data_IF_049404034332
#
_entry.id   IF_049404034332
#
_cell.length_a   1.000
_cell.length_b   1.000
_cell.length_c   1.000
_cell.angle_alpha   90.00
_cell.angle_beta   90.00
_cell.angle_gamma   90.00
#
_symmetry.space_group_name_H-M   'P 1'
#
loop_
_entity.id
_entity.type
_entity.pdbx_description
1 polymer ?
#
# COMPACT_ATOMS: atom_id res chain seq x y z
N UNK A 1 16.68 14.74 12.97
CA UNK A 1 15.82 15.10 14.29
C UNK A 1 15.11 16.40 13.31
N UNK A 2 13.68 15.44 12.96
CA UNK A 2 13.38 16.34 11.62
C UNK A 2 12.13 17.21 12.46
N UNK A 3 12.07 18.34 12.54
CA UNK A 3 11.50 19.58 13.16
C UNK A 3 10.12 19.45 12.45
N UNK A 4 8.71 18.71 13.27
CA UNK A 4 7.74 19.04 13.12
C UNK A 4 6.79 20.74 12.99
N UNK A 5 6.64 21.43 12.53
CA UNK A 5 5.44 22.49 11.90
C UNK A 5 4.45 22.15 13.51
N UNK A 6 4.29 22.67 14.79
CA UNK A 6 3.41 22.60 15.72
C UNK A 6 2.42 23.35 15.22
N UNK A 7 1.23 22.70 14.43
CA UNK A 7 0.15 22.99 13.49
C UNK A 7 -1.28 22.15 13.24
N UNK A 8 -0.89 20.78 13.83
CA UNK A 8 -1.77 19.36 13.35
C UNK A 8 -1.66 18.19 13.95
N UNK A 9 -0.60 18.48 15.65
CA UNK A 9 -0.22 16.94 15.99
C UNK A 9 -1.00 16.17 16.01
N UNK A 10 -1.72 15.02 15.55
CA UNK A 10 -2.33 13.75 15.74
C UNK A 10 -2.94 13.57 17.51
N UNK A 11 -3.72 14.03 17.38
CA UNK A 11 -4.36 13.40 19.15
C UNK A 11 -4.35 12.84 19.55
N UNK A 12 -4.36 12.25 20.86
CA UNK A 12 -4.70 11.07 22.04
C UNK A 12 -5.63 9.86 21.08
N UNK A 13 -6.24 10.46 20.33
CA UNK A 13 -7.73 10.03 19.81
C UNK A 13 -7.16 9.08 18.76
N UNK A 14 -6.58 10.22 17.92
CA UNK A 14 -5.99 9.96 16.15
C UNK A 14 -5.19 8.65 16.43
N UNK A 15 -4.41 8.67 16.74
CA UNK A 15 -3.18 7.04 16.85
C UNK A 15 -4.02 5.81 17.48
N UNK A 16 -5.08 6.11 18.52
CA UNK A 16 -6.22 5.34 19.32
C UNK A 16 -7.18 4.61 17.74
N UNK A 17 -7.52 5.59 17.19
CA UNK A 17 -8.24 4.97 15.85
C UNK A 17 -7.41 4.67 14.56
N UNK A 18 -6.25 5.11 14.51
CA UNK A 18 -5.10 4.40 13.53
C UNK A 18 -5.16 3.24 13.08
N UNK A 19 -4.58 2.86 15.22
CA UNK A 19 -4.37 1.34 15.40
C UNK A 19 -5.23 0.40 15.50
N UNK A 20 -6.97 0.82 15.67
CA UNK A 20 -8.08 0.24 16.03
C UNK A 20 -8.43 -0.43 14.47
N UNK A 21 -8.12 0.65 13.27
CA UNK A 21 -8.23 0.77 11.70
C UNK A 21 -7.08 -0.66 11.65
N UNK A 22 -5.88 -0.57 11.61
CA UNK A 22 -4.69 -1.34 11.81
C UNK A 22 -5.02 -2.64 12.22
N UNK A 23 -5.49 -2.63 13.45
CA UNK A 23 -6.34 -4.42 13.44
C UNK A 23 -6.89 -4.44 12.62
N UNK A 24 -8.12 -3.90 12.76
CA UNK A 24 -9.21 -4.11 11.89
C UNK A 24 -8.75 -4.88 10.39
N UNK A 25 -8.05 -4.00 9.26
CA UNK A 25 -8.04 -4.51 8.25
C UNK A 25 -6.42 -6.35 8.77
N UNK A 26 -6.15 -6.12 9.72
CA UNK A 26 -4.76 -6.61 9.84
C UNK A 26 -5.85 -8.09 10.09
N UNK A 27 -6.52 -8.38 10.85
CA UNK A 27 -7.59 -9.46 11.40
C UNK A 27 -8.59 -9.73 10.23
N UNK A 28 -9.21 -8.84 9.22
CA UNK A 28 -10.43 -9.00 8.03
C UNK A 28 -9.33 -9.97 6.87
N UNK A 29 -8.05 -9.51 6.99
CA UNK A 29 -7.12 -9.90 6.09
C UNK A 29 -6.91 -10.95 6.23
N UNK A 30 -5.92 -11.72 7.64
CA UNK A 30 -6.19 -12.92 7.98
C UNK A 30 -7.17 -13.71 8.11
N UNK A 31 -8.30 -13.60 8.34
CA UNK A 31 -9.19 -14.22 8.18
C UNK A 31 -10.11 -14.62 6.86
N UNK A 32 -10.02 -13.34 5.96
CA UNK A 32 -10.02 -13.78 4.48
C UNK A 32 -9.19 -15.06 3.86
N UNK A 33 -8.14 -15.00 4.38
CA UNK A 33 -7.00 -15.65 4.16
C UNK A 33 -7.07 -16.88 4.41
N UNK A 34 -7.23 -17.00 5.85
CA UNK A 34 -7.03 -18.24 6.27
C UNK A 34 -8.37 -19.14 5.90
N UNK A 35 -9.56 -18.14 5.82
CA UNK A 35 -10.87 -19.09 5.52
C UNK A 35 -10.85 -19.79 4.14
N UNK A 36 -10.40 -18.33 3.14
CA UNK A 36 -10.18 -19.14 1.64
C UNK A 36 -9.28 -20.34 1.37
N UNK A 37 -8.05 -20.24 2.18
CA UNK A 37 -7.16 -21.17 1.62
C UNK A 37 -7.30 -22.69 2.40
N UNK A 38 -7.71 -22.52 3.64
CA UNK A 38 -7.57 -23.70 4.87
C UNK A 38 -9.10 -24.40 5.10
N UNK A 39 -10.40 -23.40 4.73
CA UNK A 39 -11.50 -23.76 5.77
C UNK A 39 -12.54 -24.01 4.60
N UNK A 40 -12.49 -23.13 3.63
CA UNK A 40 -13.43 -23.43 2.31
C UNK A 40 -13.19 -24.51 1.26
N UNK A 41 -14.49 -25.43 1.22
CA UNK A 41 -13.87 -26.43 0.27
C UNK A 41 -14.75 -25.72 -1.56
N UNK A 42 -13.46 -24.89 -2.06
CA UNK A 42 -14.25 -24.25 -3.19
C UNK A 42 -14.91 -24.94 -4.50
N UNK A 43 -14.80 -26.81 -3.98
CA UNK A 43 -15.13 -28.02 -5.16
C UNK A 43 -16.92 -27.93 -4.70
N UNK A 44 -17.00 -27.09 -4.22
CA UNK A 44 -18.65 -27.29 -3.65
C UNK A 44 -19.53 -26.64 -4.40
N UNK A 45 -20.64 -27.19 -5.30
CA UNK A 45 -21.35 -26.37 -6.35
C UNK A 45 -21.63 -25.08 -5.54
N UNK A 46 -21.38 -23.90 -6.92
CA UNK A 46 -22.22 -22.43 -6.32
C UNK A 46 -21.10 -21.92 -5.43
N UNK A 47 -20.14 -22.64 -4.76
CA UNK A 47 -19.18 -21.53 -4.38
C UNK A 47 -17.91 -20.69 -4.74
N UNK A 48 -17.72 -21.37 -6.23
CA UNK A 48 -16.72 -20.72 -7.17
C UNK A 48 -17.08 -19.00 -7.86
N UNK A 49 -18.68 -19.05 -7.43
CA UNK A 49 -19.26 -17.81 -7.83
C UNK A 49 -18.74 -16.49 -7.16
N UNK A 50 -18.67 -17.18 -5.65
CA UNK A 50 -18.01 -16.00 -4.43
C UNK A 50 -16.83 -15.72 -5.08
N UNK A 51 -16.02 -16.77 -5.92
CA UNK A 51 -14.22 -16.66 -5.93
C UNK A 51 -14.23 -15.12 -5.85
N UNK A 52 -14.46 -14.66 -7.49
CA UNK A 52 -14.00 -13.02 -7.60
C UNK A 52 -14.34 -12.25 -6.55
N UNK A 53 -15.08 -12.42 -5.92
CA UNK A 53 -15.30 -11.59 -4.83
C UNK A 53 -14.32 -11.94 -3.60
N UNK A 54 -14.09 -12.75 -3.39
CA UNK A 54 -13.04 -12.96 -1.70
C UNK A 54 -11.75 -12.57 -2.57
N UNK A 55 -11.47 -13.00 -3.70
CA UNK A 55 -9.87 -12.57 -4.21
C UNK A 55 -10.14 -10.68 -4.30
N UNK A 56 -10.78 -10.07 -4.96
CA UNK A 56 -11.07 -8.75 -5.32
C UNK A 56 -10.97 -8.20 -3.38
N UNK A 57 -11.57 -8.79 -2.51
CA UNK A 57 -11.57 -8.49 -1.20
C UNK A 57 -10.14 -8.97 -0.53
N UNK A 58 -9.90 -9.65 -0.87
CA UNK A 58 -7.89 -9.99 -0.29
C UNK A 58 -7.02 -9.13 -0.81
N UNK A 59 -7.18 -8.61 -2.22
CA UNK A 59 -6.77 -7.54 -3.06
C UNK A 59 -6.97 -6.59 -2.21
N UNK A 60 -8.10 -6.46 -1.78
CA UNK A 60 -7.82 -4.77 -1.72
C UNK A 60 -7.62 -5.07 0.16
N UNK A 61 -7.25 -5.50 0.65
CA UNK A 61 -7.14 -6.14 2.42
C UNK A 61 -5.75 -6.02 1.80
N UNK A 62 -5.07 -6.27 1.53
CA UNK A 62 -3.54 -6.33 0.82
C UNK A 62 -3.36 -5.09 0.62
N UNK A 63 -3.74 -4.23 -0.21
CA UNK A 63 -3.25 -3.09 -0.29
C UNK A 63 -3.65 -2.48 0.99
N UNK A 64 -4.03 -2.30 1.63
CA UNK A 64 -4.52 -2.17 3.23
C UNK A 64 -2.98 -2.47 4.22
N UNK A 65 -2.45 -3.79 4.00
CA UNK A 65 -1.47 -3.73 4.68
C UNK A 65 -0.30 -3.18 4.32
N UNK A 66 -0.09 -2.92 3.05
CA UNK A 66 0.93 -1.95 2.72
C UNK A 66 0.71 -0.59 2.91
N UNK A 67 -0.75 0.01 3.26
CA UNK A 67 -0.95 1.33 3.44
C UNK A 67 -0.73 1.36 4.77
N UNK A 68 -1.22 0.37 5.91
CA UNK A 68 -0.49 0.56 7.11
C UNK A 68 1.05 0.54 7.06
N UNK A 69 1.88 -0.10 6.74
CA UNK A 69 3.25 -0.26 6.70
C UNK A 69 4.17 1.35 6.08
N UNK A 70 3.04 1.78 5.31
CA UNK A 70 3.77 3.27 4.71
C UNK A 70 3.78 3.90 5.66
N UNK A 71 2.35 4.17 6.81
CA UNK A 71 2.03 4.84 7.89
C UNK A 71 2.59 4.45 8.99
N UNK A 72 3.77 3.62 9.14
CA UNK A 72 4.83 3.46 10.24
C UNK A 72 5.58 3.69 9.42
N UNK A 73 6.28 4.26 7.76
CA UNK A 73 7.60 4.37 7.70
C UNK A 73 7.47 6.36 8.23
N UNK A 74 5.89 7.02 8.00
CA UNK A 74 6.48 8.31 8.29
C UNK A 74 6.04 8.32 9.89
N UNK A 75 6.14 7.33 10.68
CA UNK A 75 5.61 7.54 11.87
C UNK A 75 4.05 8.05 12.10
N UNK A 76 3.29 8.15 11.30
CA UNK A 76 1.96 8.90 11.49
C UNK A 76 0.87 7.94 12.28
N UNK A 77 1.42 6.61 12.16
CA UNK A 77 0.48 5.37 12.61
C UNK A 77 0.36 5.46 14.38
N UNK A 78 1.65 5.49 14.48
CA UNK A 78 2.08 5.76 16.17
C UNK A 78 3.15 6.78 16.33
N UNK A 79 2.74 8.22 16.62
CA UNK A 79 3.30 8.95 16.68
C UNK A 79 4.64 9.33 18.33
N UNK A 80 5.76 9.01 17.99
CA UNK A 80 6.47 9.52 19.29
C UNK A 80 7.08 7.85 19.48
N UNK A 81 6.98 7.30 19.06
CA UNK A 81 6.86 5.09 19.21
C UNK A 81 7.64 4.68 18.05
N UNK A 82 8.38 4.98 17.45
CA UNK A 82 9.63 4.25 16.12
C UNK A 82 9.36 3.40 16.16
N UNK A 83 10.09 2.33 17.34
CA UNK A 83 9.89 0.96 17.32
C UNK A 83 8.35 0.00 17.24
N UNK A 84 7.70 0.87 18.20
CA UNK A 84 6.13 0.45 17.68
C UNK A 84 6.08 0.23 16.01
N UNK A 85 5.88 1.57 15.23
CA UNK A 85 5.83 1.71 14.19
C UNK A 85 6.60 0.81 13.34
N UNK A 86 7.64 0.83 13.63
CA UNK A 86 8.65 -0.61 12.82
C UNK A 86 8.24 -1.75 12.77
N UNK A 87 7.91 -2.09 14.23
CA UNK A 87 7.35 -3.66 14.32
C UNK A 87 6.25 -4.18 13.95
N UNK A 88 5.44 -2.94 13.73
CA UNK A 88 3.82 -3.06 13.15
C UNK A 88 4.21 -3.49 11.46
N UNK A 89 5.15 -2.14 10.91
CA UNK A 89 5.14 -2.41 9.82
C UNK A 89 5.86 -3.48 9.08
N UNK A 90 7.09 -3.40 9.70
CA UNK A 90 7.51 -4.95 10.09
C UNK A 90 6.75 -6.55 9.49
N UNK A 91 5.80 -6.18 10.54
CA UNK A 91 4.46 -7.77 10.33
C UNK A 91 3.67 -7.38 8.98
N UNK A 92 3.77 -6.16 8.75
CA UNK A 92 2.48 -5.89 7.87
C UNK A 92 2.89 -6.55 6.42
N UNK A 93 4.20 -5.99 5.81
CA UNK A 93 4.67 -6.11 4.90
C UNK A 93 5.34 -7.89 4.65
N UNK A 94 5.60 -8.06 6.12
CA UNK A 94 6.31 -9.29 5.76
C UNK A 94 5.23 -11.06 5.91
N UNK A 95 3.90 -10.22 6.10
CA UNK A 95 2.95 -11.44 5.97
C UNK A 95 1.87 -10.63 4.41
N UNK A 96 2.55 -9.71 3.73
CA UNK A 96 1.68 -9.34 2.92
C UNK A 96 2.43 -10.22 1.26
N UNK A 97 3.77 -9.88 1.76
CA UNK A 97 4.63 -10.69 0.67
C UNK A 97 6.30 -11.18 1.01
N UNK A 98 6.86 -10.94 2.50
CA UNK A 98 7.81 -11.47 2.77
C UNK A 98 8.55 -9.94 2.54
N UNK A 99 8.18 -8.89 1.94
CA UNK A 99 8.77 -7.56 2.10
C UNK A 99 10.15 -7.28 2.46
N UNK A 100 11.09 -6.26 2.95
CA UNK A 100 12.33 -5.78 3.67
C UNK A 100 11.53 -4.47 3.93
N UNK A 101 11.11 -4.08 4.92
CA UNK A 101 10.61 -3.21 5.85
C UNK A 101 11.64 -1.85 5.62
N UNK A 102 12.83 -2.08 6.09
CA UNK A 102 13.82 -1.29 6.32
C UNK A 102 14.59 -0.73 4.77
N UNK A 103 14.12 -1.77 4.07
CA UNK A 103 14.68 -1.34 2.13
C UNK A 103 13.20 -0.46 1.72
N UNK A 104 11.88 -1.00 2.33
CA UNK A 104 10.79 0.20 1.44
C UNK A 104 10.87 1.70 2.45
N UNK A 105 11.18 1.05 4.03
CA UNK A 105 11.37 2.65 4.18
C UNK A 105 12.21 3.03 3.93
N UNK A 106 13.38 3.05 3.65
CA UNK A 106 14.86 4.07 2.65
C UNK A 106 14.23 4.42 1.32
N UNK A 107 14.16 3.33 0.78
CA UNK A 107 13.22 3.76 -0.85
C UNK A 107 12.65 4.85 -0.59
N UNK A 108 11.17 4.52 0.36
CA UNK A 108 10.33 5.38 0.20
C UNK A 108 10.75 6.94 1.03
N UNK A 109 11.32 7.18 1.54
CA UNK A 109 11.66 8.20 1.73
C UNK A 109 12.96 8.78 0.60
N UNK A 110 13.53 8.04 0.05
CA UNK A 110 14.14 8.71 -1.09
C UNK A 110 13.25 8.95 -2.60
N UNK A 111 12.44 8.71 -2.25
CA UNK A 111 11.46 8.88 -2.95
C UNK A 111 10.45 10.25 -2.86
N UNK A 112 10.13 10.23 -2.03
CA UNK A 112 9.71 11.61 -1.23
C UNK A 112 10.67 12.96 -1.62
N UNK A 113 12.18 12.59 -1.29
CA UNK A 113 13.01 13.64 -1.12
C UNK A 113 13.38 14.00 -2.59
N UNK A 114 13.20 12.85 -3.80
CA UNK A 114 13.89 12.76 -5.06
C UNK A 114 12.40 12.62 -6.01
N UNK A 115 11.35 12.95 -5.75
CA UNK A 115 9.97 12.92 -6.43
C UNK A 115 10.10 13.03 -7.56
N UNK A 116 9.74 12.34 -8.69
CA UNK A 116 9.92 12.47 -10.35
C UNK A 116 11.16 12.99 -10.98
N UNK A 117 12.35 12.58 -10.18
CA UNK A 117 13.90 12.75 -10.36
C UNK A 117 15.17 11.34 -11.17
N UNK A 118 15.83 11.03 -11.57
CA UNK A 118 16.58 10.12 -11.72
C UNK A 118 16.65 9.30 -10.46
N UNK A 119 16.57 10.17 -9.37
CA UNK A 119 17.27 9.55 -7.84
C UNK A 119 16.04 9.02 -7.20
N UNK A 120 15.49 8.92 -7.68
CA UNK A 120 13.97 8.62 -7.59
C UNK A 120 13.45 7.23 -7.78
N UNK A 121 13.50 6.23 -6.66
CA UNK A 121 13.94 4.54 -6.96
C UNK A 121 12.14 4.51 -7.46
N UNK A 122 11.38 5.20 -7.37
CA UNK A 122 9.99 4.45 -7.66
C UNK A 122 9.35 5.19 -8.99
N UNK A 123 10.40 6.14 -9.48
CA UNK A 123 10.48 6.72 -11.05
C UNK A 123 11.42 5.88 -12.58
N UNK A 124 10.26 6.34 -13.61
CA UNK A 124 11.26 6.20 -14.61
C UNK A 124 11.19 6.99 -15.70
N UNK A 125 12.67 8.03 -15.82
CA UNK A 125 12.75 8.70 -16.48
C UNK A 125 12.80 8.39 -17.47
N UNK A 126 13.16 7.14 -18.18
CA UNK A 126 13.10 6.93 -19.88
C UNK A 126 11.70 6.36 -20.23
N UNK A 127 10.85 5.91 -19.25
CA UNK A 127 9.61 5.69 -19.57
C UNK A 127 8.57 6.20 -18.54
N UNK A 128 8.67 7.31 -18.09
CA UNK A 128 7.47 8.15 -17.72
C UNK A 128 6.02 8.43 -17.73
N UNK A 129 6.01 8.00 -18.56
CA UNK A 129 4.28 8.18 -19.34
C UNK A 129 3.71 6.55 -19.85
N UNK A 130 4.51 5.80 -19.60
CA UNK A 130 4.21 4.13 -19.96
C UNK A 130 4.21 3.59 -18.62
N UNK A 131 2.98 2.81 -18.69
CA UNK A 131 2.40 1.90 -17.22
C UNK A 131 3.43 0.51 -17.13
N UNK A 132 3.34 -0.34 -18.49
CA UNK A 132 4.27 -1.39 -18.48
C UNK A 132 5.88 -1.49 -17.98
N UNK A 133 6.45 -0.60 -18.59
CA UNK A 133 7.89 -0.56 -18.56
C UNK A 133 8.30 -0.21 -17.17
N UNK A 134 7.37 0.90 -16.98
CA UNK A 134 7.56 1.73 -15.83
C UNK A 134 7.35 0.33 -14.07
N UNK A 135 6.00 0.01 -14.87
CA UNK A 135 6.15 -0.99 -13.88
C UNK A 135 7.19 -2.70 -13.38
N UNK A 136 7.44 -2.95 -15.02
CA UNK A 136 8.45 -3.70 -14.93
C UNK A 136 9.79 -3.70 -14.04
N UNK A 137 10.46 -2.08 -14.35
CA UNK A 137 11.07 -1.87 -13.56
C UNK A 137 11.22 -1.58 -12.27
N UNK A 138 9.99 -0.67 -11.39
CA UNK A 138 9.69 -0.79 -10.30
C UNK A 138 9.57 -2.11 -9.77
N UNK A 139 8.95 -2.98 -10.29
CA UNK A 139 8.81 -4.59 -9.65
C UNK A 139 10.28 -5.34 -9.74
N UNK A 140 11.12 -5.33 -10.60
CA UNK A 140 12.79 -5.82 -10.39
C UNK A 140 12.88 -4.72 -9.12
N UNK A 141 13.02 -3.67 -8.95
CA UNK A 141 13.76 -2.93 -7.85
C UNK A 141 13.48 -3.81 -6.47
N UNK A 142 12.06 -4.04 -6.68
CA UNK A 142 11.65 -4.18 -5.04
C UNK A 142 11.89 -5.49 -4.81
N UNK A 143 11.28 -6.71 -5.94
CA UNK A 143 11.51 -8.01 -6.01
C UNK A 143 12.73 -8.65 -6.20
N UNK A 144 13.78 -8.81 -4.96
CA UNK A 144 15.26 -9.33 -5.52
C UNK A 144 15.30 -10.62 -5.07
N UNK A 145 16.51 -11.32 -4.83
CA UNK A 145 17.15 -12.76 -4.73
C UNK A 145 16.27 -12.86 -3.07
N UNK A 146 16.15 -11.96 -2.43
CA UNK A 146 15.53 -12.08 -0.98
C UNK A 146 14.17 -12.11 -1.17
N UNK A 147 13.81 -11.47 -1.51
CA UNK A 147 12.24 -11.98 -1.83
C UNK A 147 11.57 -12.89 -2.60
N UNK A 148 12.53 -13.17 -3.85
CA UNK A 148 12.56 -14.54 -4.17
C UNK A 148 12.64 -15.85 -3.43
N UNK A 149 13.85 -16.10 -2.57
CA UNK A 149 13.67 -16.66 -1.65
C UNK A 149 12.12 -16.89 -0.55
N UNK A 150 12.09 -15.58 0.22
CA UNK A 150 10.92 -16.35 1.07
C UNK A 150 9.77 -16.16 0.17
N UNK A 151 9.62 -16.02 -0.90
CA UNK A 151 8.22 -16.27 -2.31
C UNK A 151 8.54 -17.95 -2.53
N UNK A 152 9.59 -18.46 -2.64
CA UNK A 152 9.87 -19.96 -2.53
C UNK A 152 9.85 -20.50 -1.35
N UNK A 153 9.78 -20.22 -0.49
CA UNK A 153 10.16 -20.88 1.11
C UNK A 153 8.19 -20.74 1.66
N UNK A 154 7.69 -19.62 1.34
CA UNK A 154 6.10 -19.43 1.50
C UNK A 154 5.57 -20.77 0.26
N UNK A 155 6.15 -20.56 -0.96
CA UNK A 155 5.49 -21.69 -2.01
C UNK A 155 5.71 -23.35 -1.45
N UNK A 156 6.84 -23.23 -0.73
CA UNK A 156 6.91 -24.93 -0.55
C UNK A 156 5.99 -24.83 0.55
N UNK A 157 6.43 -24.29 1.23
CA UNK A 157 4.71 -24.67 3.19
C UNK A 157 3.67 -24.79 2.58
N UNK A 158 3.31 -23.97 1.43
CA UNK A 158 2.10 -24.10 1.22
C UNK A 158 1.68 -25.30 0.11
N UNK A 159 2.74 -25.97 -0.62
CA UNK A 159 2.97 -27.03 -1.47
C UNK A 159 2.64 -28.52 -0.29
N UNK A 160 3.85 -28.14 0.77
CA UNK A 160 3.62 -29.47 1.77
C UNK A 160 2.29 -29.80 2.59
N UNK A 161 1.55 -28.46 2.91
CA UNK A 161 0.53 -28.00 3.79
C UNK A 161 -0.68 -28.70 2.83
N UNK A 162 -0.75 -28.40 2.05
CA UNK A 162 -1.79 -28.55 0.76
C UNK A 162 -2.12 -29.01 0.16
N UNK A 163 -0.58 -30.06 -0.16
CA UNK A 163 -0.64 -30.98 -1.21
C UNK A 163 -1.35 -30.80 -2.62
N UNK A 164 -2.49 -31.64 -2.97
CA UNK A 164 -3.43 -32.07 -4.17
C UNK A 164 -4.28 -30.80 -4.12
N UNK A 165 -4.87 -30.01 -2.96
CA UNK A 165 -5.32 -28.64 -2.87
C UNK A 165 -4.31 -26.82 -3.79
N UNK A 166 -3.17 -27.55 -3.88
CA UNK A 166 -2.36 -26.48 -3.65
C UNK A 166 -2.60 -25.59 -5.15
N UNK A 167 -3.18 -26.17 -6.23
CA UNK A 167 -2.86 -25.26 -7.67
C UNK A 167 -4.70 -24.47 -7.27
N UNK A 168 -5.40 -24.74 -6.82
CA UNK A 168 -6.95 -24.60 -6.80
C UNK A 168 -6.63 -23.29 -5.29
N UNK A 169 -6.03 -23.27 -4.14
CA UNK A 169 -5.23 -22.62 -3.36
C UNK A 169 -4.90 -21.13 -4.06
N UNK A 170 -3.48 -21.79 -4.29
CA UNK A 170 -2.71 -20.53 -5.01
C UNK A 170 -3.47 -19.60 -5.74
N UNK A 171 -4.62 -19.31 -6.33
CA UNK A 171 -5.48 -18.42 -6.87
C UNK A 171 -5.81 -17.80 -5.24
N UNK A 172 -6.14 -18.26 -4.07
CA UNK A 172 -6.71 -17.19 -3.03
C UNK A 172 -5.43 -16.65 -2.56
N UNK A 173 -4.46 -17.01 -3.14
CA UNK A 173 -3.25 -16.11 -2.72
C UNK A 173 -2.01 -15.47 -3.25
N UNK A 174 -1.67 -16.14 -4.22
CA UNK A 174 -0.71 -15.79 -5.35
C UNK A 174 -1.64 -14.10 -6.01
N UNK A 175 -2.72 -14.88 -6.58
CA UNK A 175 -3.78 -13.41 -8.03
C UNK A 175 -3.90 -12.01 -7.11
N UNK A 176 -4.25 -12.51 -5.66
CA UNK A 176 -4.99 -10.77 -5.08
C UNK A 176 -3.62 -10.29 -4.79
N UNK A 177 -2.63 -11.16 -4.35
CA UNK A 177 -1.24 -10.75 -4.37
C UNK A 177 -0.60 -9.78 -5.19
N UNK A 178 -0.65 -10.50 -6.24
CA UNK A 178 -0.20 -10.13 -7.74
C UNK A 178 -1.13 -8.09 -7.77
N UNK A 179 -2.22 -8.56 -7.96
CA UNK A 179 -3.47 -7.45 -8.44
C UNK A 179 -3.67 -6.49 -7.01
N UNK A 180 -3.24 -6.55 -5.86
CA UNK A 180 -2.57 -5.52 -4.73
C UNK A 180 -1.30 -4.93 -5.24
N UNK A 181 -0.54 -5.48 -6.04
CA UNK A 181 0.80 -4.76 -6.71
C UNK A 181 0.33 -3.78 -7.75
N UNK A 182 -0.18 -4.70 -8.80
CA UNK A 182 -0.90 -3.67 -9.69
C UNK A 182 -1.19 -2.38 -9.16
N UNK A 183 -2.14 -2.31 -8.42
CA UNK A 183 -3.34 -1.66 -7.72
C UNK A 183 -2.30 -0.59 -6.88
N UNK A 184 -1.62 -0.86 -5.89
CA UNK A 184 -0.84 -0.30 -5.21
C UNK A 184 -0.09 0.61 -6.43
N UNK A 185 0.82 -0.13 -7.37
CA UNK A 185 1.73 0.69 -8.07
C UNK A 185 1.04 1.71 -9.11
N UNK A 186 -0.59 1.42 -9.54
CA UNK A 186 -1.18 2.23 -10.59
C UNK A 186 -1.60 3.50 -9.57
N UNK A 187 -2.16 3.40 -8.73
CA UNK A 187 -3.14 4.43 -7.75
C UNK A 187 -1.89 5.30 -6.61
N UNK A 188 -0.52 4.64 -6.33
CA UNK A 188 0.08 5.03 -6.05
C UNK A 188 1.50 5.33 -6.20
N UNK A 189 1.87 5.10 -7.42
CA UNK A 189 3.16 5.73 -8.15
C UNK A 189 2.87 6.11 -9.55
N UNK A 190 2.28 5.27 -10.24
CA UNK A 190 2.77 5.56 -11.89
C UNK A 190 1.39 6.53 -11.64
N UNK A 191 0.28 6.68 -11.67
CA UNK A 191 -0.90 7.57 -11.65
C UNK A 191 -0.76 9.10 -11.28
N UNK A 192 0.06 9.13 -9.76
CA UNK A 192 0.43 10.44 -9.38
C UNK A 192 1.40 11.12 -9.68
N UNK A 193 2.63 10.31 -10.43
CA UNK A 193 3.97 10.80 -10.71
C UNK A 193 4.27 11.24 -12.44
N UNK A 194 3.77 10.04 -13.49
CA UNK A 194 3.62 10.30 -14.68
C UNK A 194 3.52 11.55 -14.80
N UNK A 195 4.37 11.36 -16.52
CA UNK A 195 4.45 12.93 -16.78
C UNK A 195 3.30 13.21 -18.09
N UNK A 196 2.93 14.10 -17.98
CA UNK A 196 1.64 14.57 -18.87
C UNK A 196 2.10 15.63 -19.59
N UNK A 197 1.36 16.03 -20.58
CA UNK A 197 1.11 17.25 -21.10
C UNK A 197 1.37 18.77 -20.04
N UNK A 198 0.70 18.36 -18.79
CA UNK A 198 0.48 19.10 -17.54
C UNK A 198 1.79 19.38 -17.19
N UNK A 199 2.40 20.13 -16.89
CA UNK A 199 3.17 20.07 -15.62
C UNK A 199 2.96 20.10 -14.05
N UNK A 200 3.89 19.41 -13.03
CA UNK A 200 3.72 19.46 -11.92
C UNK A 200 3.59 20.72 -11.17
N UNK A 201 2.81 21.09 -10.04
CA UNK A 201 2.54 22.33 -9.40
C UNK A 201 3.44 22.47 -8.35
N UNK A 202 4.36 21.78 -8.13
CA UNK A 202 5.14 22.33 -7.29
C UNK A 202 6.48 21.21 -7.56
N UNK A 203 7.25 21.17 -6.32
CA UNK A 203 8.66 20.44 -6.25
C UNK A 203 7.89 18.77 -5.73
N UNK A 204 6.97 18.42 -5.12
CA UNK A 204 6.24 16.90 -4.79
C UNK A 204 6.45 16.12 -5.92
N UNK A 205 6.09 16.77 -7.24
CA UNK A 205 5.78 15.98 -8.51
C UNK A 205 4.68 15.11 -8.51
N UNK A 206 3.80 15.00 -7.61
CA UNK A 206 2.37 14.46 -7.26
C UNK A 206 1.65 14.95 -7.86
N UNK A 207 0.53 14.62 -8.41
CA UNK A 207 -0.96 14.94 -8.55
C UNK A 207 -2.08 14.30 -7.84
N UNK A 208 -3.01 14.28 -6.93
CA UNK A 208 -4.22 13.94 -6.57
C UNK A 208 -5.04 14.04 -7.42
N UNK A 209 -5.92 12.89 -7.37
CA UNK A 209 -7.35 12.77 -7.97
C UNK A 209 -8.60 13.63 -7.77
N UNK A 210 -9.50 13.69 -8.19
CA UNK A 210 -10.69 14.40 -8.11
C UNK A 210 -11.89 13.02 -7.51
N UNK A 211 -11.47 11.96 -7.25
CA UNK A 211 -12.27 10.78 -6.68
C UNK A 211 -12.98 11.38 -5.26
N UNK A 212 -14.27 10.94 -5.52
CA UNK A 212 -14.77 11.02 -3.87
C UNK A 212 -14.64 10.22 -3.14
N UNK A 213 -14.59 10.54 -1.58
CA UNK A 213 -14.12 9.70 -0.84
C UNK A 213 -14.15 8.37 -1.20
N UNK A 214 -15.20 7.91 -0.93
CA UNK A 214 -15.29 6.48 -1.07
C UNK A 214 -14.80 5.71 -2.43
N UNK A 215 -14.84 6.39 -3.33
CA UNK A 215 -13.58 5.88 -4.69
C UNK A 215 -12.39 5.97 -4.23
N UNK A 216 -11.60 7.02 -4.02
CA UNK A 216 -10.23 7.04 -2.83
C UNK A 216 -9.88 5.76 -2.24
N UNK A 217 -10.46 5.47 -1.13
CA UNK A 217 -10.94 4.64 0.02
C UNK A 217 -10.10 2.95 -0.50
N UNK A 218 -11.56 2.88 -1.82
CA UNK A 218 -11.55 1.65 -2.55
C UNK A 218 -10.40 1.23 -3.82
N UNK A 219 -9.93 2.42 -3.98
CA UNK A 219 -8.91 2.18 -5.38
C UNK A 219 -7.26 2.20 -4.37
N UNK A 220 -7.00 3.05 -3.17
CA UNK A 220 -6.25 2.90 -2.33
C UNK A 220 -6.20 3.86 -1.41
N UNK A 221 -6.78 3.60 -0.21
CA UNK A 221 -7.38 3.72 1.25
C UNK A 221 -6.45 5.29 1.26
N UNK A 222 -7.23 5.93 1.02
CA UNK A 222 -7.01 7.41 0.23
C UNK A 222 -5.84 8.32 -0.30
N UNK A 223 -4.67 7.33 -1.00
CA UNK A 223 -3.83 7.56 -1.13
C UNK A 223 -3.81 7.95 -2.82
N UNK A 224 -5.09 8.32 -3.15
CA UNK A 224 -5.47 9.03 -4.24
C UNK A 224 -5.38 10.36 -3.98
N UNK A 225 -5.65 10.85 -2.87
CA UNK A 225 -4.94 12.28 -2.70
C UNK A 225 -3.59 12.20 -2.44
N UNK A 226 -2.76 12.27 -3.32
CA UNK A 226 -1.14 11.96 -3.22
C UNK A 226 -0.46 13.31 -3.10
N UNK A 227 -0.75 14.10 -3.81
CA UNK A 227 -0.28 15.50 -3.25
C UNK A 227 -0.60 16.28 -2.07
N UNK A 228 -1.79 15.66 -1.56
CA UNK A 228 -1.64 16.30 0.29
C UNK A 228 -0.76 15.29 0.94
N UNK A 229 -1.48 14.12 0.70
CA UNK A 229 0.27 13.12 1.19
C UNK A 229 1.50 13.49 1.31
N UNK A 230 2.38 13.92 -0.01
CA UNK A 230 3.68 14.36 0.05
C UNK A 230 3.77 15.79 0.26
N UNK A 231 2.78 16.56 0.49
CA UNK A 231 2.76 18.17 1.64
C UNK A 231 2.60 17.54 3.24
N UNK A 232 1.55 16.78 3.22
CA UNK A 232 1.41 16.32 4.53
C UNK A 232 2.13 15.04 5.26
N UNK A 233 2.99 14.88 4.79
CA UNK A 233 3.54 13.03 5.39
C UNK A 233 2.94 12.31 6.52
N UNK A 234 2.67 13.27 7.52
CA UNK A 234 2.46 12.75 9.18
C UNK A 234 0.52 12.71 9.17
N UNK A 235 0.25 12.86 8.35
CA UNK A 235 -1.51 12.69 7.95
C UNK A 235 -1.71 11.29 7.78
N UNK A 236 -2.32 10.83 9.00
CA UNK A 236 -2.65 9.37 7.97
C UNK A 236 -3.57 8.64 7.65
N UNK A 237 -3.51 8.04 6.32
CA UNK A 237 -4.12 7.61 5.21
C UNK A 237 -6.10 7.91 5.47
N UNK A 238 -6.30 7.65 6.34
CA UNK A 238 -7.62 8.15 7.08
C UNK A 238 -8.15 9.41 7.31
N UNK A 239 -7.21 10.30 7.37
CA UNK A 239 -7.45 11.79 7.46
C UNK A 239 -7.25 12.59 6.43
N UNK A 240 -6.38 12.08 4.98
CA UNK A 240 -6.45 12.65 3.90
C UNK A 240 -7.80 13.02 3.23
N UNK A 241 -9.05 12.31 3.06
CA UNK A 241 -9.79 13.41 2.75
C UNK A 241 -10.28 14.70 3.33
N UNK A 242 -10.05 14.34 4.72
CA UNK A 242 -10.07 15.50 5.68
C UNK A 242 -9.02 16.97 5.39
N UNK A 243 -7.68 16.48 5.44
CA UNK A 243 -6.84 17.48 4.65
C UNK A 243 -7.07 17.96 3.59
N UNK A 244 -7.57 17.52 2.34
CA UNK A 244 -7.68 17.80 0.95
C UNK A 244 -8.82 19.15 1.26
N UNK A 245 -9.95 18.59 1.83
CA UNK A 245 -11.08 19.73 2.40
C UNK A 245 -10.43 20.75 2.68
N UNK A 246 -9.59 21.08 3.59
CA UNK A 246 -8.97 21.87 4.68
C UNK A 246 -8.17 22.80 3.62
N UNK A 247 -7.32 21.94 2.69
CA UNK A 247 -6.81 22.62 1.82
C UNK A 247 -6.86 23.27 0.48
N UNK A 248 -8.03 22.86 0.16
CA UNK A 248 -9.24 23.24 -0.88
C UNK A 248 -10.13 24.77 -0.20
N UNK A 249 -10.45 24.56 0.51
CA UNK A 249 -11.13 25.63 1.36
C UNK A 249 -9.92 26.42 1.49
N UNK A 250 -8.91 26.81 1.60
CA UNK A 250 -7.66 27.60 2.32
C UNK A 250 -7.79 28.49 0.85
N UNK A 251 -7.45 27.68 -0.28
CA UNK A 251 -7.28 28.14 -1.33
C UNK A 251 -8.67 29.07 -2.63
N UNK A 252 -9.63 28.83 -1.35
CA UNK A 252 -11.12 29.49 -2.02
C UNK A 252 -11.01 30.83 -1.53
N UNK A 253 -10.24 31.14 -0.13
CA UNK A 253 -10.23 32.15 0.38
C UNK A 253 -9.30 33.15 -0.04
#
# INVERSE_FOLDING_TARGET
MAFFPSGTANSGRDWAVGLALACLIVLAWMSVHICAIFLVDWTQPGLLLAAPLVIALQCWLSVGLFIIAHDTMHGSLTPGQPRLNRTIGRFCVFIYAGFSYDRLFENHHSHHRHAGTADDPDFDVEHSSSFWPWYAKFFRHYFGWREFGMLTIAVVLYLLILRERFPTMLVFWALPAILSSIQLFYFGTYRPHRLDDEGFADHHRARSNDFSPIMSLLTCFHFGYHHEHHDAPWVPWWKLPAQRQSVQRARAN
#
